data_IF_919149873399
#
_entry.id   IF_919149873399
#
_cell.length_a   1.000
_cell.length_b   1.000
_cell.length_c   1.000
_cell.angle_alpha   90.00
_cell.angle_beta   90.00
_cell.angle_gamma   90.00
#
_symmetry.space_group_name_H-M   'P 1'
#
loop_
_entity.id
_entity.type
_entity.pdbx_description
1 polymer ?
#
# COMPACT_ATOMS: atom_id res chain seq x y z
N UNK A 1 -6.91 18.56 11.14
CA UNK A 1 -7.66 17.09 12.02
C UNK A 1 -6.93 17.01 13.15
N UNK A 2 -7.07 15.98 13.83
CA UNK A 2 -5.99 15.09 14.28
C UNK A 2 -5.13 14.40 13.46
N UNK A 3 -3.85 14.28 13.74
CA UNK A 3 -2.55 13.49 13.30
C UNK A 3 -3.57 11.58 13.37
N UNK A 4 -3.87 11.41 14.61
CA UNK A 4 -3.98 10.19 14.86
C UNK A 4 -5.73 9.85 14.05
N UNK A 5 -6.21 11.03 13.15
CA UNK A 5 -7.74 10.71 12.68
C UNK A 5 -6.91 9.77 11.27
N UNK A 6 -5.70 9.90 10.95
CA UNK A 6 -5.82 9.11 9.98
C UNK A 6 -5.08 7.81 9.95
N UNK A 7 -4.52 7.43 11.04
CA UNK A 7 -3.92 6.27 11.09
C UNK A 7 -4.40 4.99 10.38
N UNK A 8 -5.75 5.17 10.22
CA UNK A 8 -6.63 3.66 9.60
C UNK A 8 -6.09 4.10 8.26
N UNK A 9 -6.30 4.96 7.80
CA UNK A 9 -5.93 5.71 5.85
C UNK A 9 -4.75 4.88 5.78
N UNK A 10 -3.46 5.71 6.41
CA UNK A 10 -2.29 5.56 6.63
C UNK A 10 -1.52 3.71 6.63
N UNK A 11 -2.69 3.01 7.03
CA UNK A 11 -2.56 1.79 7.57
C UNK A 11 -2.88 0.96 6.10
N UNK A 12 -4.14 1.53 5.70
CA UNK A 12 -4.88 1.00 4.61
C UNK A 12 -4.23 0.77 3.37
N UNK A 13 -3.04 2.22 3.17
CA UNK A 13 -2.01 1.97 2.04
C UNK A 13 -0.84 1.39 2.29
N UNK A 14 -0.55 0.92 3.37
CA UNK A 14 0.52 0.31 3.56
C UNK A 14 0.09 -1.68 3.30
N UNK A 15 -0.65 -1.59 4.04
CA UNK A 15 -1.35 -3.06 3.60
C UNK A 15 -1.73 -2.93 1.97
N UNK A 16 -2.39 -2.32 1.37
CA UNK A 16 -2.53 -1.96 -0.31
C UNK A 16 -1.47 -2.28 -0.65
N UNK A 17 -0.92 -1.16 -0.68
CA UNK A 17 0.52 -0.58 -1.78
C UNK A 17 1.78 -2.12 -1.12
N UNK A 18 1.71 -2.19 0.23
CA UNK A 18 2.97 -2.75 0.20
C UNK A 18 2.64 -4.84 0.99
N UNK A 19 1.48 -5.05 0.99
CA UNK A 19 0.97 -5.98 1.55
C UNK A 19 1.06 -6.14 2.80
N UNK A 20 1.76 -5.27 4.00
CA UNK A 20 1.98 -5.31 5.01
C UNK A 20 1.71 -3.96 5.97
N UNK A 21 1.72 -4.00 7.18
CA UNK A 21 1.35 -3.50 8.15
C UNK A 21 2.48 -2.69 8.42
N UNK A 22 2.12 -0.97 8.59
CA UNK A 22 3.47 0.36 8.89
C UNK A 22 4.33 -0.06 9.84
N UNK A 23 5.27 0.13 10.05
CA UNK A 23 5.99 0.46 11.54
C UNK A 23 5.48 1.56 12.09
N UNK A 24 5.49 2.01 13.46
CA UNK A 24 5.50 2.87 13.98
C UNK A 24 5.67 4.14 13.78
N UNK A 25 7.27 4.26 13.27
CA UNK A 25 7.78 5.75 12.59
C UNK A 25 7.16 6.07 11.47
N UNK A 26 6.97 5.16 10.85
CA UNK A 26 6.25 5.50 8.88
C UNK A 26 4.36 5.81 9.49
N UNK A 27 3.91 5.36 10.67
CA UNK A 27 2.43 5.77 11.23
C UNK A 27 2.65 7.31 11.60
N UNK A 28 3.65 7.23 12.18
CA UNK A 28 4.23 8.74 12.90
C UNK A 28 4.47 10.02 11.89
N UNK A 29 5.09 9.78 11.27
CA UNK A 29 5.56 10.54 9.89
C UNK A 29 4.12 10.73 9.23
N UNK A 30 3.35 9.87 8.04
CA UNK A 30 2.93 9.96 6.94
C UNK A 30 1.23 10.17 7.80
N UNK A 31 1.20 10.56 9.22
CA UNK A 31 -0.35 11.05 9.75
C UNK A 31 0.00 12.62 9.74
N UNK A 32 1.19 12.96 9.92
CA UNK A 32 1.88 14.36 9.82
C UNK A 32 1.72 14.79 8.93
N UNK A 33 1.98 14.04 7.59
CA UNK A 33 2.05 14.45 6.24
C UNK A 33 0.60 15.03 5.67
N UNK A 34 -0.37 13.48 5.79
CA UNK A 34 -1.50 13.89 5.51
C UNK A 34 -2.33 14.65 6.45
N UNK A 35 -2.16 15.48 7.35
CA UNK A 35 -2.89 16.24 8.28
C UNK A 35 -2.12 17.48 7.64
N UNK A 36 -1.31 17.68 7.23
CA UNK A 36 -0.69 18.86 6.81
C UNK A 36 -1.27 18.95 5.72
N UNK A 37 -1.35 18.21 4.55
CA UNK A 37 -2.16 17.76 3.47
C UNK A 37 -3.85 17.97 3.22
N UNK A 38 -3.92 18.20 4.57
CA UNK A 38 -5.81 18.24 4.59
C UNK A 38 -6.85 17.35 4.44
N UNK A 39 -5.97 15.97 4.99
CA UNK A 39 -6.60 14.70 4.55
C UNK A 39 -6.00 13.93 2.96
N UNK A 40 -5.25 14.88 2.24
CA UNK A 40 -4.84 14.15 0.86
C UNK A 40 -4.17 13.30 1.12
N UNK A 41 -4.14 12.15 0.69
CA UNK A 41 -3.11 10.75 0.68
C UNK A 41 -2.13 10.96 -0.58
N UNK A 42 -2.31 11.97 -1.88
CA UNK A 42 -1.34 11.72 -3.15
C UNK A 42 -0.56 11.62 -2.73
N UNK A 43 0.01 12.61 -1.73
CA UNK A 43 1.30 12.88 -1.28
C UNK A 43 2.14 11.99 -0.78
N UNK A 44 1.48 11.15 0.22
CA UNK A 44 1.69 10.06 0.58
C UNK A 44 2.08 8.99 -0.43
N UNK A 45 1.02 8.80 -1.32
CA UNK A 45 1.27 7.22 -2.14
C UNK A 45 2.23 7.58 -3.41
N UNK A 46 2.52 8.66 -3.76
CA UNK A 46 3.27 8.92 -4.68
C UNK A 46 5.02 8.98 -3.74
N UNK A 47 5.29 8.97 -3.09
CA UNK A 47 6.50 8.71 -2.37
C UNK A 47 6.65 7.39 -2.27
N UNK A 48 5.75 6.23 -1.93
CA UNK A 48 5.86 5.00 -2.08
C UNK A 48 6.61 3.97 -3.41
N UNK A 49 5.85 5.02 -3.90
CA UNK A 49 6.36 4.45 -5.60
C UNK A 49 8.11 4.85 -5.77
N UNK A 50 8.57 5.77 -5.24
CA UNK A 50 9.58 5.84 -5.40
C UNK A 50 10.81 5.87 -3.69
N UNK A 51 10.31 4.54 -3.09
CA UNK A 51 11.40 4.00 -2.14
C UNK A 51 11.79 2.80 -1.96
N UNK A 52 12.68 2.26 -1.71
CA UNK A 52 12.97 1.21 -1.24
C UNK A 52 12.43 0.16 -1.12
N UNK A 53 11.90 0.18 -0.48
CA UNK A 53 10.24 -0.44 -0.12
C UNK A 53 9.79 -1.33 -1.03
N UNK A 54 9.48 -0.64 -2.14
CA UNK A 54 8.55 -0.17 -3.50
C UNK A 54 9.64 -1.31 -4.67
N UNK A 55 10.71 -1.31 -4.39
CA UNK A 55 11.76 -1.73 -5.00
C UNK A 55 11.91 -3.66 -4.69
N UNK A 56 12.04 -3.22 -3.33
CA UNK A 56 11.87 -4.45 -2.86
C UNK A 56 10.51 -5.45 -2.87
N UNK A 57 9.28 -4.62 -2.73
CA UNK A 57 8.06 -5.68 -2.47
C UNK A 57 7.65 -6.11 -4.00
N UNK A 58 8.59 -5.21 -5.48
CA UNK A 58 8.24 -5.08 -6.62
C UNK A 58 9.06 -5.53 -7.52
N UNK A 59 10.11 -6.31 -7.26
CA UNK A 59 11.12 -6.54 -7.38
C UNK A 59 10.93 -7.92 -8.69
N UNK A 60 10.04 -8.62 -8.77
CA UNK A 60 9.57 -10.06 -9.72
C UNK A 60 9.23 -8.93 -10.82
N UNK A 61 8.50 -7.60 -11.18
CA UNK A 61 7.91 -6.69 -12.17
C UNK A 61 8.66 -5.93 -12.51
N UNK A 62 9.86 -6.03 -11.56
CA UNK A 62 10.90 -4.72 -12.37
C UNK A 62 12.00 -5.16 -12.99
N UNK A 63 12.60 -4.58 -13.94
CA UNK A 63 13.87 -4.46 -14.50
C UNK A 63 15.06 -4.49 -13.42
N UNK A 64 16.24 -4.69 -14.12
CA UNK A 64 17.39 -4.31 -13.39
C UNK A 64 17.94 -2.58 -13.16
N UNK A 65 17.19 -2.03 -13.99
CA UNK A 65 16.92 -0.62 -13.59
C UNK A 65 15.75 0.06 -12.64
N UNK A 66 14.57 -0.92 -12.43
CA UNK A 66 13.77 -0.09 -11.34
C UNK A 66 12.64 0.21 -12.34
N UNK A 67 12.49 -0.03 -13.80
CA UNK A 67 11.41 0.16 -14.57
C UNK A 67 10.47 -0.78 -14.09
N UNK A 68 9.08 -0.87 -14.75
CA UNK A 68 8.12 -1.85 -14.72
C UNK A 68 8.37 -2.65 -16.02
N UNK A 69 8.73 -3.74 -15.87
CA UNK A 69 8.76 -4.95 -17.15
C UNK A 69 6.97 -5.67 -17.34
N UNK A 70 7.00 -6.21 -16.05
CA UNK A 70 5.66 -6.53 -16.00
C UNK A 70 4.05 -5.81 -15.27
N UNK A 71 3.56 -5.30 -15.77
CA UNK A 71 2.33 -4.07 -15.68
C UNK A 71 0.98 -4.87 -15.37
N UNK A 72 0.96 -5.85 -15.99
CA UNK A 72 0.25 -7.02 -15.43
C UNK A 72 0.13 -7.89 -14.36
N UNK A 73 1.68 -8.08 -13.85
CA UNK A 73 2.09 -8.64 -12.96
C UNK A 73 1.85 -7.58 -11.34
N UNK A 74 2.19 -6.60 -11.62
CA UNK A 74 2.32 -5.59 -10.69
C UNK A 74 0.78 -4.87 -10.44
N UNK A 75 -0.32 -4.82 -10.83
CA UNK A 75 -1.38 -4.79 -10.82
C UNK A 75 -2.29 -5.82 -10.15
N UNK A 76 -2.11 -6.76 -10.54
CA UNK A 76 -2.19 -8.23 -10.14
C UNK A 76 -1.83 -8.31 -8.43
N UNK A 77 -0.48 -7.96 -8.16
CA UNK A 77 0.00 -7.72 -7.02
C UNK A 77 -0.39 -6.52 -5.71
N UNK A 78 -0.85 -5.82 -6.67
CA UNK A 78 -1.75 -4.54 -5.78
C UNK A 78 -3.50 -5.18 -5.29
N UNK A 79 -4.24 -5.87 -6.56
CA UNK A 79 -5.39 -6.35 -5.90
C UNK A 79 -5.52 -7.90 -4.79
N UNK A 80 -3.97 -8.68 -5.05
CA UNK A 80 -3.70 -9.64 -3.87
C UNK A 80 -3.28 -9.21 -2.81
N UNK A 81 -2.56 -7.85 -2.23
CA UNK A 81 -2.35 -7.26 -1.49
C UNK A 81 -3.93 -6.76 -0.34
N UNK A 82 -4.25 -6.01 -1.64
CA UNK A 82 -5.89 -5.42 -0.68
C UNK A 82 -6.68 -6.87 -0.52
N UNK A 83 -6.91 -7.68 -1.50
CA UNK A 83 -8.62 -8.15 -1.73
C UNK A 83 -8.02 -9.96 -1.66
N UNK A 84 -7.27 -10.40 -1.36
CA UNK A 84 -6.93 -11.52 -1.90
C UNK A 84 -7.42 -12.13 -3.15
N UNK A 85 -7.10 -11.73 -4.38
CA UNK A 85 -7.89 -12.25 -5.47
C UNK A 85 -6.93 -11.44 -6.52
N UNK A 86 -6.83 -11.93 -7.77
CA UNK A 86 -6.86 -11.62 -9.13
C UNK A 86 -7.81 -10.41 -9.40
N UNK A 87 -7.39 -9.63 -10.08
CA UNK A 87 -8.53 -8.07 -10.95
C UNK A 87 -9.38 -9.39 -12.29
N UNK A 88 -10.17 -8.79 -12.32
CA UNK A 88 -11.34 -9.65 -13.72
C UNK A 88 -10.25 -8.92 -14.78
N UNK A 89 -10.86 -9.63 -15.51
CA UNK A 89 -10.17 -9.14 -17.09
C UNK A 89 -9.92 -7.61 -17.47
N UNK A 90 -11.03 -7.22 -17.48
CA UNK A 90 -11.40 -5.88 -18.14
C UNK A 90 -10.98 -4.72 -16.84
N UNK A 91 -10.71 -4.87 -15.63
CA UNK A 91 -10.15 -4.00 -14.82
C UNK A 91 -8.26 -4.39 -15.22
N UNK A 92 -8.35 -5.39 -15.01
CA UNK A 92 -6.58 -5.86 -15.04
C UNK A 92 -6.43 -4.64 -16.33
N UNK A 93 -7.06 -5.22 -17.77
CA UNK A 93 -6.55 -4.23 -18.84
C UNK A 93 -7.18 -2.58 -18.51
N UNK A 94 -7.44 -1.98 -17.95
CA UNK A 94 -7.71 -0.68 -17.57
C UNK A 94 -6.80 -0.30 -16.94
N UNK A 95 -6.55 -1.01 -16.10
CA UNK A 95 -5.05 -0.09 -15.18
C UNK A 95 -3.88 -0.60 -16.06
N UNK A 96 -4.03 -1.57 -16.75
CA UNK A 96 -2.57 -1.58 -17.25
C UNK A 96 -1.85 -0.75 -18.53
N UNK A 97 -3.13 -0.48 -19.10
CA UNK A 97 -3.22 0.98 -20.32
C UNK A 97 -3.04 2.03 -19.56
N UNK A 98 -4.16 2.55 -18.58
CA UNK A 98 -3.43 3.87 -17.73
C UNK A 98 -1.88 3.96 -17.51
N UNK A 99 -1.47 2.46 -16.61
CA UNK A 99 -0.04 2.86 -16.48
C UNK A 99 0.81 2.35 -17.93
N UNK A 100 1.18 2.00 -18.58
CA UNK A 100 1.55 2.04 -19.91
C UNK A 100 1.22 3.22 -21.00
N UNK A 101 0.77 4.42 -20.49
CA UNK A 101 0.62 5.04 -21.10
C UNK A 101 1.15 6.34 -20.47
N UNK A 102 1.42 6.39 -19.41
CA UNK A 102 2.06 7.31 -18.54
C UNK A 102 0.34 8.34 -17.99
N UNK A 103 -0.61 7.74 -18.16
CA UNK A 103 -2.23 8.89 -17.21
C UNK A 103 -1.78 8.44 -16.14
N UNK A 104 -1.73 7.35 -15.67
CA UNK A 104 -1.55 6.94 -14.23
C UNK A 104 -0.56 6.34 -13.92
N UNK A 105 0.07 7.25 -12.82
CA UNK A 105 1.02 6.34 -11.61
C UNK A 105 0.89 4.63 -10.88
N UNK A 106 1.65 3.98 -10.77
CA UNK A 106 1.22 2.98 -10.42
C UNK A 106 0.76 3.03 -8.70
N UNK A 107 0.87 4.17 -8.13
CA UNK A 107 0.66 5.16 -7.02
C UNK A 107 -0.55 5.25 -7.02
N UNK A 108 -0.81 6.00 -8.02
CA UNK A 108 -2.79 6.91 -8.55
C UNK A 108 -3.29 5.41 -8.45
N UNK A 109 -2.68 4.26 -8.87
CA UNK A 109 -3.57 3.15 -9.69
C UNK A 109 -4.08 2.71 -8.22
N UNK A 110 -2.95 1.97 -7.20
CA UNK A 110 -3.28 1.90 -5.82
C UNK A 110 -4.68 2.58 -4.94
N UNK A 111 -4.58 3.80 -5.06
CA UNK A 111 -4.90 4.56 -4.29
C UNK A 111 -6.73 4.64 -5.16
N UNK A 112 -6.95 4.80 -6.55
CA UNK A 112 -8.13 4.36 -6.91
C UNK A 112 -8.81 3.31 -6.80
N UNK A 113 -7.79 1.89 -6.85
CA UNK A 113 -8.11 0.34 -6.30
C UNK A 113 -8.68 0.38 -4.87
N UNK A 114 -7.98 0.98 -4.12
CA UNK A 114 -8.20 1.18 -2.76
C UNK A 114 -9.54 2.29 -2.23
N UNK A 115 -9.78 3.40 -2.83
CA UNK A 115 -11.26 3.57 -2.66
C UNK A 115 -12.05 3.25 -3.20
N UNK A 116 -11.55 2.23 -4.34
CA UNK A 116 -13.00 1.45 -5.26
C UNK A 116 -12.93 0.27 -4.58
N UNK A 117 -12.63 -0.04 -3.53
CA UNK A 117 -13.38 -1.57 -2.89
C UNK A 117 -14.52 -1.56 -2.19
N UNK A 118 -15.35 -2.10 -2.43
CA UNK A 118 -16.55 -2.47 -2.15
C UNK A 118 -16.76 -4.18 -1.53
N UNK A 119 -18.05 -3.90 -1.27
CA UNK A 119 -18.66 -5.33 -0.61
C UNK A 119 -17.61 -6.46 0.07
N UNK A 120 -17.02 -7.51 0.04
CA UNK A 120 -16.43 -8.81 -0.33
C UNK A 120 -14.97 -7.79 0.20
N UNK A 121 -14.23 -7.28 -1.28
CA UNK A 121 -13.46 -6.67 -1.06
C UNK A 121 -12.92 -5.72 -0.05
N UNK A 122 -14.42 -4.72 0.67
CA UNK A 122 -14.40 -3.78 1.24
C UNK A 122 -14.08 -4.53 2.92
N UNK A 123 -14.62 -5.48 2.86
CA UNK A 123 -14.22 -6.61 4.08
C UNK A 123 -13.03 -6.98 4.25
N UNK A 124 -12.40 -7.55 3.63
CA UNK A 124 -11.25 -8.01 3.29
C UNK A 124 -9.97 -7.08 3.98
N UNK A 125 -10.51 -5.89 2.76
CA UNK A 125 -9.03 -5.03 3.32
C UNK A 125 -9.98 -4.18 4.71
N UNK A 126 -10.70 -3.98 5.17
CA UNK A 126 -11.12 -3.19 6.81
C UNK A 126 -10.17 -4.49 7.54
N UNK A 127 -10.62 -5.41 7.67
CA UNK A 127 -9.85 -6.96 8.51
C UNK A 127 -8.67 -6.73 8.08
N UNK A 128 -8.11 -6.71 7.32
CA UNK A 128 -6.58 -6.62 6.77
C UNK A 128 -5.86 -5.41 7.29
N UNK A 129 -6.51 -4.08 7.45
CA UNK A 129 -6.23 -2.65 8.43
C UNK A 129 -6.22 -3.12 9.63
N UNK A 130 -7.59 -3.85 10.09
CA UNK A 130 -7.60 -3.62 11.50
C UNK A 130 -6.69 -4.54 12.06
N UNK A 131 -5.98 -5.88 11.58
CA UNK A 131 -5.15 -6.86 11.95
C UNK A 131 -3.64 -5.83 12.17
N UNK A 132 -3.40 -4.84 11.14
CA UNK A 132 -2.45 -3.98 10.94
C UNK A 132 -2.63 -3.29 12.35
N UNK A 133 -3.40 -2.53 12.50
CA UNK A 133 -3.06 -1.51 13.43
C UNK A 133 -3.09 -2.39 14.49
N UNK A 134 -3.74 -2.94 15.21
CA UNK A 134 -3.23 -4.31 15.67
C UNK A 134 -1.74 -4.44 16.28
N UNK A 135 -1.11 -4.87 15.26
CA UNK A 135 -0.18 -5.22 15.04
C UNK A 135 1.04 -4.16 15.35
N UNK A 136 0.72 -2.80 14.96
CA UNK A 136 1.13 -1.59 15.15
C UNK A 136 1.82 -1.30 16.53
N UNK A 137 0.11 -1.40 16.93
CA UNK A 137 -0.30 -0.60 18.48
C UNK A 137 0.89 -1.54 19.47
N UNK A 138 0.75 -2.63 18.99
CA UNK A 138 1.53 -3.76 20.13
C UNK A 138 3.03 -3.57 20.25
N UNK A 139 3.38 -3.26 18.91
CA UNK A 139 4.88 -2.88 18.96
C UNK A 139 5.18 -1.70 19.80
N UNK A 140 4.12 -0.49 19.51
CA UNK A 140 4.37 0.55 20.41
C UNK A 140 4.86 0.48 21.81
N UNK A 141 3.77 -0.46 22.16
CA UNK A 141 3.50 -1.29 23.36
C UNK A 141 4.99 -1.58 23.83
N UNK A 142 5.32 -2.48 23.03
CA UNK A 142 6.36 -3.32 23.80
C UNK A 142 7.82 -2.63 23.76
N UNK A 143 8.07 -1.86 22.28
CA UNK A 143 8.72 -0.88 22.08
C UNK A 143 9.59 -2.26 21.41
N UNK A 144 9.23 -2.89 20.58
CA UNK A 144 9.59 -3.70 19.49
C UNK A 144 9.72 -2.91 18.23
N UNK A 145 10.70 -3.00 17.46
CA UNK A 145 10.75 -2.68 16.06
C UNK A 145 10.24 -3.27 15.00
N UNK A 146 9.88 -3.00 13.93
CA UNK A 146 9.09 -3.99 12.59
C UNK A 146 10.31 -2.81 10.96
N UNK A 147 10.45 -3.56 10.93
CA UNK A 147 11.22 -3.35 9.57
C UNK A 147 10.58 -3.49 8.26
N UNK A 148 9.84 -5.05 8.25
CA UNK A 148 8.93 -5.41 7.21
C UNK A 148 9.14 -6.77 6.98
N UNK A 149 8.80 -7.41 5.69
CA UNK A 149 8.95 -8.91 6.07
C UNK A 149 10.13 -9.79 6.54
N UNK A 150 11.08 -9.24 6.23
CA UNK A 150 12.58 -9.84 6.94
C UNK A 150 12.69 -9.58 8.12
N UNK A 151 12.06 -9.05 9.15
CA UNK A 151 12.10 -9.24 10.57
C UNK A 151 10.70 -10.54 10.78
N UNK A 152 10.09 -11.07 9.90
CA UNK A 152 9.03 -12.21 10.20
C UNK A 152 9.93 -13.08 9.92
N UNK A 153 10.68 -13.61 8.86
CA UNK A 153 11.45 -14.80 8.12
C UNK A 153 12.52 -15.20 9.48
N UNK A 154 12.65 -14.47 10.54
CA UNK A 154 13.64 -14.62 12.09
C UNK A 154 12.90 -15.56 12.93
N UNK A 155 11.63 -15.87 12.79
CA UNK A 155 11.32 -16.11 14.25
C UNK A 155 10.68 -17.62 14.06
#
# INVERSE_FOLDING_TARGET
MAASDYVTDVQGLYVAYYGRWADVSGIDYWTRVVDADGGDLSSMVNQFGNSSEYENTYAEYLDDQGEIDDPSGIVTQLFQNMFDRAPDAEGLQFYVDALNSGESSLAEIALDIFNGAQNNDKAILDNKVTVAEYATEELEATGASYAGADDIAVA
#
